data_IF_731768459146
#
_entry.id   IF_731768459146
#
_cell.length_a   1.000
_cell.length_b   1.000
_cell.length_c   1.000
_cell.angle_alpha   90.00
_cell.angle_beta   90.00
_cell.angle_gamma   90.00
#
_symmetry.space_group_name_H-M   'P 1'
#
loop_
_entity.id
_entity.type
_entity.pdbx_description
1 polymer ?
#
# COMPACT_ATOMS: atom_id res chain seq x y z
N UNK A 1 23.47 -7.91 8.82
CA UNK A 1 22.35 -8.72 7.70
C UNK A 1 23.21 -8.50 6.65
N UNK A 2 23.48 -9.71 5.74
CA UNK A 2 23.60 -9.45 4.04
C UNK A 2 22.19 -9.35 3.24
N UNK A 3 21.69 -7.83 3.30
CA UNK A 3 20.69 -7.80 2.67
C UNK A 3 20.83 -7.52 1.44
N UNK A 4 21.16 -8.08 0.33
CA UNK A 4 20.65 -8.18 -0.91
C UNK A 4 20.33 -9.41 -1.31
N UNK A 5 18.47 -9.84 -1.56
CA UNK A 5 17.91 -10.12 -2.71
C UNK A 5 16.80 -9.34 -3.20
N UNK A 6 17.32 -8.48 -3.29
CA UNK A 6 15.82 -6.77 -4.00
C UNK A 6 15.11 -6.74 -2.86
N UNK A 7 15.26 -6.74 -1.30
CA UNK A 7 14.62 -6.13 -0.34
C UNK A 7 13.38 -6.31 0.02
N UNK A 8 12.89 -6.44 1.43
CA UNK A 8 12.98 -5.62 2.85
C UNK A 8 13.23 -5.87 3.93
N UNK A 9 14.11 -5.16 4.36
CA UNK A 9 13.96 -4.97 6.25
C UNK A 9 12.93 -3.85 6.92
N UNK A 10 12.34 -3.46 6.19
CA UNK A 10 11.67 -2.35 6.67
C UNK A 10 9.84 -2.49 6.71
N UNK A 11 8.97 -2.13 7.71
CA UNK A 11 7.80 -2.42 7.51
C UNK A 11 7.61 -0.78 7.93
N UNK A 12 6.36 -0.31 6.71
CA UNK A 12 5.91 1.33 6.95
C UNK A 12 4.95 0.79 7.86
N UNK A 13 4.96 1.56 8.76
CA UNK A 13 3.11 1.83 9.77
C UNK A 13 2.70 3.59 9.28
N UNK A 14 1.52 2.84 8.64
CA UNK A 14 0.58 3.90 7.75
C UNK A 14 -0.05 4.55 8.93
N UNK A 15 -0.74 5.50 9.32
CA UNK A 15 -1.68 6.20 10.11
C UNK A 15 -3.08 7.05 9.56
N UNK A 16 -3.97 6.47 9.17
CA UNK A 16 -5.11 6.42 7.87
C UNK A 16 -6.47 7.21 8.80
N UNK A 17 -6.97 7.94 8.24
CA UNK A 17 -8.29 8.47 8.22
C UNK A 17 -9.49 7.37 8.56
N UNK A 18 -8.78 6.20 7.64
CA UNK A 18 -10.03 5.16 7.07
C UNK A 18 -9.07 4.09 6.74
N UNK A 19 -8.75 3.30 8.05
CA UNK A 19 -7.94 2.34 8.40
C UNK A 19 -8.66 1.01 7.62
N UNK A 20 -10.01 0.73 7.87
CA UNK A 20 -10.60 -0.37 7.41
C UNK A 20 -10.45 -0.52 5.75
N UNK A 21 -10.78 0.89 5.48
CA UNK A 21 -11.42 0.73 3.79
C UNK A 21 -9.97 0.60 3.03
N UNK A 22 -8.89 1.33 3.82
CA UNK A 22 -7.20 1.18 3.41
C UNK A 22 -6.73 -0.49 3.10
N UNK A 23 -7.23 -1.19 4.39
CA UNK A 23 -7.35 -2.49 3.92
C UNK A 23 -7.84 -3.33 3.01
N UNK A 24 -9.33 -3.12 2.61
CA UNK A 24 -9.99 -3.49 1.56
C UNK A 24 -9.58 -3.16 0.21
N UNK A 25 -9.10 -1.62 0.40
CA UNK A 25 -8.30 -1.47 -1.04
C UNK A 25 -7.08 -2.12 -1.18
N UNK A 26 -6.37 -2.16 -0.44
CA UNK A 26 -4.87 -3.31 -0.54
C UNK A 26 -5.32 -4.61 -1.13
N UNK A 27 -5.99 -5.11 -0.68
CA UNK A 27 -7.01 -6.19 -0.77
C UNK A 27 -7.26 -6.78 -2.05
N UNK A 28 -8.07 -5.73 -2.93
CA UNK A 28 -8.76 -5.62 -4.32
C UNK A 28 -7.22 -5.20 -5.13
N UNK A 29 -6.65 -4.47 -4.76
CA UNK A 29 -5.52 -3.45 -5.69
C UNK A 29 -4.59 -4.58 -5.64
N UNK A 30 -4.16 -5.04 -4.53
CA UNK A 30 -2.62 -6.07 -4.61
C UNK A 30 -2.65 -7.50 -3.83
N UNK A 31 -3.81 -7.52 -4.01
CA UNK A 31 -4.12 -9.40 -3.53
C UNK A 31 -3.59 -9.34 -2.30
N UNK A 32 -3.16 -8.26 -1.37
CA UNK A 32 -2.53 -8.22 -0.06
C UNK A 32 -3.60 -9.18 0.85
N UNK A 33 -3.18 -10.46 1.91
CA UNK A 33 -3.97 -10.88 2.94
C UNK A 33 -3.58 -10.10 4.71
N UNK A 34 -4.45 -10.23 5.32
CA UNK A 34 -4.56 -10.25 6.70
C UNK A 34 -3.34 -11.33 7.37
N UNK A 35 -2.66 -10.47 7.95
CA UNK A 35 -1.67 -11.27 8.97
C UNK A 35 -2.04 -11.22 10.13
N UNK A 36 -2.34 -9.93 10.58
CA UNK A 36 -2.86 -9.97 11.73
C UNK A 36 -3.87 -8.63 11.77
N UNK A 37 -4.83 -8.59 12.80
CA UNK A 37 -5.99 -7.21 12.77
C UNK A 37 -6.14 -7.31 14.37
N UNK A 38 -5.67 -6.14 14.96
CA UNK A 38 -6.14 -5.59 16.43
C UNK A 38 -7.34 -4.77 15.86
N UNK A 39 -8.92 -5.23 16.64
CA UNK A 39 -9.54 -4.25 16.50
C UNK A 39 -9.83 -2.91 17.15
N UNK A 40 -9.91 -2.02 17.16
CA UNK A 40 -10.09 -0.60 18.02
C UNK A 40 -11.62 -0.72 18.33
N UNK A 41 -11.49 0.54 19.06
CA UNK A 41 -13.12 0.89 19.27
C UNK A 41 -14.22 1.18 18.00
N UNK A 42 -15.68 1.27 18.01
CA UNK A 42 -15.92 1.59 17.03
C UNK A 42 -15.48 1.01 15.81
N UNK A 43 -15.60 -0.17 15.70
CA UNK A 43 -14.95 -1.00 14.15
C UNK A 43 -13.91 -0.83 13.54
N UNK A 44 -12.91 0.42 14.15
CA UNK A 44 -11.58 1.04 13.72
C UNK A 44 -10.59 -0.16 13.86
N UNK A 45 -9.31 -0.08 13.12
CA UNK A 45 -8.18 -0.83 13.32
C UNK A 45 -7.12 -0.32 14.50
N UNK A 46 -7.14 -0.88 15.50
CA UNK A 46 -5.92 -0.17 16.20
C UNK A 46 -4.53 -0.69 15.87
N UNK A 47 -4.67 -1.50 15.08
CA UNK A 47 -3.08 -2.02 14.59
C UNK A 47 -3.57 -3.32 13.51
N UNK A 48 -3.07 -2.78 12.43
CA UNK A 48 -3.37 -4.06 11.45
C UNK A 48 -2.09 -4.70 10.44
N UNK A 49 -1.57 -5.37 10.49
CA UNK A 49 -0.69 -5.87 9.21
C UNK A 49 -1.24 -6.60 8.00
N UNK A 50 -1.05 -5.97 6.89
CA UNK A 50 -0.79 -6.56 5.54
C UNK A 50 0.26 -6.99 4.95
N UNK A 51 0.38 -8.52 4.35
CA UNK A 51 1.14 -8.97 3.47
C UNK A 51 1.09 -9.06 2.42
N UNK A 52 1.91 -8.19 1.42
CA UNK A 52 1.60 -8.50 -0.03
C UNK A 52 3.43 -8.88 -0.51
N UNK A 53 3.08 -9.81 -1.14
CA UNK A 53 4.01 -11.34 -1.33
C UNK A 53 5.27 -11.58 0.48
N UNK A 54 6.15 -10.71 -0.21
CA UNK A 54 6.58 -10.66 1.24
C UNK A 54 6.97 -9.64 1.95
N UNK A 55 6.31 -8.62 1.71
CA UNK A 55 6.27 -7.33 2.24
C UNK A 55 4.93 -7.46 3.45
N UNK A 56 5.63 -6.58 4.90
CA UNK A 56 4.69 -6.56 5.58
C UNK A 56 4.38 -5.28 5.46
N UNK A 57 3.03 -4.45 5.54
CA UNK A 57 2.81 -2.77 5.70
C UNK A 57 1.41 -3.26 6.61
N UNK A 58 2.03 -1.76 7.91
CA UNK A 58 1.27 -2.03 9.04
C UNK A 58 0.73 -0.95 8.95
N UNK A 59 -0.44 -0.84 9.67
CA UNK A 59 -1.73 0.07 9.62
C UNK A 59 -2.16 0.39 11.05
N UNK A 60 -2.79 1.72 10.99
CA UNK A 60 -3.77 2.37 12.39
C UNK A 60 -4.93 3.22 11.60
N UNK A 61 -5.37 2.93 12.75
CA UNK A 61 -6.82 4.14 12.37
C UNK A 61 -5.89 5.92 13.24
N UNK A 62 -6.50 6.37 12.73
CA UNK A 62 -6.08 7.82 13.20
C UNK A 62 -7.12 8.50 13.99
N UNK A 63 -6.77 9.20 15.30
CA UNK A 63 -7.39 9.58 16.43
C UNK A 63 -6.83 10.77 16.95
N UNK A 64 -6.87 11.20 17.90
CA UNK A 64 -6.15 12.56 18.66
C UNK A 64 -4.86 12.93 18.83
N UNK A 65 -4.25 11.43 19.13
CA UNK A 65 -3.09 10.90 19.91
C UNK A 65 -2.33 10.89 19.11
N UNK A 66 -2.55 9.85 17.59
CA UNK A 66 -1.93 10.02 16.52
C UNK A 66 -2.61 10.22 15.39
N UNK A 67 -2.45 11.54 14.84
CA UNK A 67 -2.57 12.04 13.56
C UNK A 67 -2.19 11.46 12.16
N UNK A 68 -2.87 11.33 11.30
CA UNK A 68 -2.93 10.73 10.02
C UNK A 68 -0.75 11.08 9.57
N UNK A 69 -0.17 10.03 9.07
CA UNK A 69 0.88 9.80 9.18
C UNK A 69 0.50 8.80 7.82
N UNK A 70 0.99 9.11 6.11
CA UNK A 70 0.59 8.41 4.31
C UNK A 70 2.81 8.02 4.36
N UNK A 71 2.43 7.58 3.66
CA UNK A 71 4.08 7.55 2.65
C UNK A 71 3.91 7.10 1.28
N UNK A 72 5.09 7.56 1.00
CA UNK A 72 4.75 7.32 -0.63
C UNK A 72 6.11 5.77 -0.38
N UNK A 73 5.29 4.77 -1.50
CA UNK A 73 5.64 3.19 -1.16
C UNK A 73 6.35 2.69 -2.39
N UNK A 74 7.65 2.27 -2.36
CA UNK A 74 7.64 1.54 -3.99
C UNK A 74 7.28 -0.34 -3.85
N UNK A 75 7.19 -0.86 -4.50
CA UNK A 75 6.56 -2.15 -5.03
C UNK A 75 6.24 -2.60 -6.60
N UNK A 76 7.42 -4.42 -5.73
CA UNK A 76 7.22 -4.66 -7.64
C UNK A 76 5.74 -5.43 -7.31
N UNK A 77 5.14 -5.29 -9.15
CA UNK A 77 4.24 -6.40 -9.29
C UNK A 77 4.34 -7.01 -10.69
N UNK A 78 3.38 -8.16 -10.88
CA UNK A 78 3.82 -8.82 -11.84
C UNK A 78 3.69 -8.17 -13.00
N UNK A 79 2.09 -6.91 -13.59
CA UNK A 79 1.90 -6.74 -14.16
C UNK A 79 1.00 -5.31 -13.58
N UNK A 80 1.71 -4.00 -14.24
CA UNK A 80 2.01 -2.47 -13.65
C UNK A 80 0.27 -2.27 -14.10
N UNK A 81 -0.22 -2.61 -15.72
CA UNK A 81 -1.32 -2.42 -16.21
C UNK A 81 -2.32 -2.30 -15.21
N UNK A 82 -2.46 -3.54 -14.87
CA UNK A 82 -3.55 -5.08 -14.17
C UNK A 82 -3.67 -3.72 -12.99
N UNK A 83 -2.51 -3.71 -12.38
CA UNK A 83 -3.06 -3.34 -10.72
C UNK A 83 -3.48 -1.53 -11.10
N UNK A 84 -2.73 -0.49 -11.93
CA UNK A 84 -2.99 0.50 -12.35
C UNK A 84 -4.45 0.53 -12.17
N UNK A 85 -4.90 -0.05 -13.61
CA UNK A 85 -6.25 0.07 -13.42
C UNK A 85 -6.92 -0.31 -11.84
N UNK A 86 -6.92 -1.37 -11.85
CA UNK A 86 -7.68 -1.89 -10.64
C UNK A 86 -7.49 -0.27 -9.03
N UNK A 87 -6.74 -0.06 -8.96
CA UNK A 87 -6.09 1.23 -7.95
C UNK A 87 -6.70 2.75 -8.50
N UNK A 88 -7.25 2.88 -10.52
CA UNK A 88 -8.23 4.05 -10.65
C UNK A 88 -9.80 3.56 -10.24
N UNK A 89 -9.99 2.13 -10.53
CA UNK A 89 -11.34 1.69 -10.37
C UNK A 89 -12.06 1.62 -9.21
N UNK A 90 -10.63 1.66 -8.02
CA UNK A 90 -10.85 1.40 -6.40
C UNK A 90 -10.88 2.85 -5.73
N UNK A 91 -11.05 4.30 -6.72
CA UNK A 91 -10.74 5.58 -6.08
C UNK A 91 -9.51 6.47 -6.31
N UNK A 92 -8.36 5.54 -6.62
CA UNK A 92 -6.76 6.25 -6.67
C UNK A 92 -6.54 6.98 -8.02
N UNK A 93 -5.84 8.38 -7.58
CA UNK A 93 -6.05 9.04 -9.17
C UNK A 93 -4.19 9.28 -9.61
N UNK A 94 -4.44 9.60 -10.90
CA UNK A 94 -2.65 8.87 -11.51
C UNK A 94 -1.75 10.00 -11.32
N UNK A 95 -0.73 9.72 -10.71
CA UNK A 95 0.23 10.63 -10.64
C UNK A 95 0.88 10.54 -11.44
N UNK A 96 1.58 9.16 -12.02
CA UNK A 96 2.59 8.93 -13.43
C UNK A 96 1.72 7.54 -14.33
N UNK A 97 1.33 7.74 -15.52
CA UNK A 97 0.81 7.00 -16.41
C UNK A 97 1.92 5.75 -16.62
N UNK A 98 1.17 4.48 -16.50
CA UNK A 98 2.43 3.37 -17.26
C UNK A 98 2.75 3.58 -18.18
N UNK A 99 4.32 3.69 -18.19
CA UNK A 99 5.46 3.82 -19.36
C UNK A 99 6.51 3.14 -19.00
N UNK A 100 7.05 2.94 -19.98
CA UNK A 100 8.70 2.20 -20.18
C UNK A 100 9.97 3.03 -19.65
N UNK A 101 10.19 2.86 -18.45
CA UNK A 101 11.19 3.43 -18.24
C UNK A 101 12.80 2.55 -18.40
N UNK A 102 13.88 3.27 -17.91
CA UNK A 102 15.24 2.18 -18.21
C UNK A 102 15.69 1.46 -17.07
N UNK A 103 13.98 1.59 -16.02
CA UNK A 103 15.01 0.66 -15.33
C UNK A 103 13.44 -0.35 -14.92
N UNK A 104 12.34 -0.43 -15.74
CA UNK A 104 11.80 -1.34 -16.14
C UNK A 104 10.20 -0.71 -16.46
N UNK A 105 9.43 -0.78 -16.69
CA UNK A 105 7.81 -0.58 -16.85
C UNK A 105 7.10 -0.20 -15.42
N UNK A 106 6.80 1.09 -15.65
CA UNK A 106 6.47 1.19 -14.36
C UNK A 106 5.46 2.46 -13.94
N UNK A 107 4.72 2.79 -13.36
CA UNK A 107 3.34 3.95 -12.81
C UNK A 107 3.43 4.30 -11.39
N UNK A 108 2.75 5.37 -11.72
CA UNK A 108 2.44 5.50 -10.02
C UNK A 108 1.05 6.47 -10.39
N UNK A 109 0.73 6.08 -8.67
CA UNK A 109 -0.83 7.10 -8.32
C UNK A 109 -0.93 6.97 -6.89
N UNK A 110 -2.05 8.15 -6.47
CA UNK A 110 -2.33 8.28 -4.99
C UNK A 110 -3.23 7.72 -4.81
N UNK A 111 -3.26 6.70 -3.63
CA UNK A 111 -4.49 6.13 -3.49
C UNK A 111 -5.70 6.89 -2.66
N UNK A 112 -6.97 6.41 -1.99
CA UNK A 112 -7.93 7.33 -1.62
C UNK A 112 -7.35 7.98 0.09
N UNK A 113 -6.07 7.43 0.52
CA UNK A 113 -6.07 7.18 1.86
C UNK A 113 -4.94 8.98 2.03
N UNK A 114 -4.21 9.10 0.83
CA UNK A 114 -3.37 9.90 0.51
C UNK A 114 -1.77 9.43 0.84
N UNK A 115 -1.71 7.99 0.33
CA UNK A 115 -0.20 7.33 0.19
C UNK A 115 -0.22 7.32 -1.28
N UNK A 116 1.22 7.69 -1.90
CA UNK A 116 1.85 7.19 -3.10
C UNK A 116 2.23 5.96 -3.51
N UNK A 117 1.74 5.36 -4.20
CA UNK A 117 2.17 4.25 -4.76
C UNK A 117 3.16 4.20 -6.16
N UNK A 118 3.94 3.64 -6.39
CA UNK A 118 5.08 3.43 -7.20
C UNK A 118 5.44 2.10 -7.43
N UNK A 119 4.55 1.69 -9.18
CA UNK A 119 4.46 0.42 -8.66
C UNK A 119 5.08 0.05 -10.37
N UNK A 120 6.18 -0.78 -10.21
CA UNK A 120 7.34 -1.33 -11.31
C UNK A 120 7.22 -3.18 -11.67
N UNK A 121 6.67 -3.41 -13.11
CA UNK A 121 6.77 -4.55 -13.48
C UNK A 121 8.41 -5.58 -13.05
N UNK A 122 8.45 -6.26 -12.59
CA UNK A 122 9.00 -7.70 -11.87
C UNK A 122 8.60 -8.70 -11.85
#
# INVERSE_FOLDING_TARGET
MNIPKNYLPVMPYLILKEAKAFMDFAKRVFEAKEQLIVPGENETIMHGELKIHDAIIMFAQAGEIWTEKTAGMYIYVTDVNKVYQKALENGSTTLMAPEKKEYGYSGGFEDPFGNHWWIVEG
#
